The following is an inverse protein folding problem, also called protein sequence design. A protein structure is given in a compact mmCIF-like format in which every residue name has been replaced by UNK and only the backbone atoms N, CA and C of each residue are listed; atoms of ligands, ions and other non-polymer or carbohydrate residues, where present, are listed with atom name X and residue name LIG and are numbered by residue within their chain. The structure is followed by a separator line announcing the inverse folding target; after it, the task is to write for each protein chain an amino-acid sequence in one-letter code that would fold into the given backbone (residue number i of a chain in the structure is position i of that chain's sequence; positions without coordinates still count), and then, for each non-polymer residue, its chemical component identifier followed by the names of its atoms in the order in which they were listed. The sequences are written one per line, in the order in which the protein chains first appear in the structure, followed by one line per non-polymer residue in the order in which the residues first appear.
data_IF_512032203264
#
_entry.id   IF_512032203264
#
_cell.length_a   1.000
_cell.length_b   1.000
_cell.length_c   1.000
_cell.angle_alpha   90.00
_cell.angle_beta   90.00
_cell.angle_gamma   90.00
#
_symmetry.space_group_name_H-M   'P 1'
#
loop_
_entity.id
_entity.type
_entity.pdbx_description
1 polymer ?
#
# COMPACT_ATOMS: atom_id res chain seq x y z
N UNK A 1 0.73 14.46 3.48
CA UNK A 1 2.30 14.47 2.88
C UNK A 1 2.65 15.93 2.55
N UNK A 2 3.73 15.99 3.20
CA UNK A 2 4.18 17.32 3.23
C UNK A 2 5.49 17.47 2.45
N UNK A 3 6.09 16.48 2.23
CA UNK A 3 7.09 16.74 1.31
C UNK A 3 7.38 16.97 -0.04
N UNK A 4 6.51 16.97 -0.52
CA UNK A 4 6.18 17.25 -2.06
C UNK A 4 6.40 15.91 -2.86
N UNK A 5 6.83 14.87 -2.30
CA UNK A 5 6.92 13.44 -3.33
C UNK A 5 5.59 12.82 -4.10
N UNK A 6 6.02 12.01 -4.92
CA UNK A 6 4.58 11.28 -5.53
C UNK A 6 5.16 10.03 -5.58
N UNK A 7 3.99 9.46 -4.77
CA UNK A 7 3.69 7.97 -4.86
C UNK A 7 3.58 7.58 -6.49
N UNK A 8 3.95 6.64 -7.06
CA UNK A 8 3.73 5.68 -8.29
C UNK A 8 3.73 4.17 -8.53
N UNK A 9 2.76 3.76 -8.13
CA UNK A 9 2.80 2.33 -8.08
C UNK A 9 2.83 1.97 -10.24
N UNK A 10 3.79 0.85 -10.54
CA UNK A 10 3.69 0.87 -11.80
C UNK A 10 3.50 -1.22 -12.08
N UNK A 11 3.04 -1.48 -13.63
CA UNK A 11 2.25 -2.29 -13.28
C UNK A 11 3.76 -3.37 -13.76
N UNK A 12 4.45 -2.83 -14.30
CA UNK A 12 5.73 -3.69 -14.34
C UNK A 12 7.57 -3.79 -14.21
N UNK A 13 8.61 -4.75 -13.44
CA UNK A 13 9.67 -4.40 -13.78
C UNK A 13 10.50 -3.44 -13.95
N UNK A 14 9.89 -3.30 -15.54
CA UNK A 14 10.69 -2.72 -16.72
C UNK A 14 10.43 -1.34 -16.52
N UNK A 15 9.17 -1.18 -16.27
CA UNK A 15 8.79 0.58 -16.10
C UNK A 15 9.31 0.98 -15.18
N UNK A 16 9.74 0.44 -13.92
CA UNK A 16 10.17 0.48 -12.31
C UNK A 16 11.61 0.96 -12.95
N UNK A 17 12.33 0.27 -13.86
CA UNK A 17 13.87 0.28 -14.08
C UNK A 17 14.16 1.69 -14.59
N UNK A 18 13.10 1.54 -15.52
CA UNK A 18 12.77 2.91 -16.79
C UNK A 18 12.80 4.03 -15.88
N UNK A 19 12.38 4.21 -14.96
CA UNK A 19 11.56 5.25 -14.31
C UNK A 19 12.68 5.78 -13.31
N UNK A 20 13.39 4.51 -13.05
CA UNK A 20 14.57 5.14 -11.97
C UNK A 20 16.46 6.12 -12.63
N UNK A 21 15.85 5.73 -13.76
CA UNK A 21 16.65 6.22 -14.26
C UNK A 21 16.21 7.64 -14.84
N UNK A 22 15.46 7.88 -14.63
CA UNK A 22 14.78 9.59 -15.08
C UNK A 22 15.34 10.63 -13.85
N UNK A 23 15.97 11.69 -15.14
CA UNK A 23 16.63 12.54 -14.14
C UNK A 23 15.68 13.80 -14.30
N UNK A 24 14.68 14.49 -15.00
CA UNK A 24 13.99 15.03 -15.88
C UNK A 24 12.91 14.75 -16.12
N UNK A 25 11.90 15.36 -15.59
CA UNK A 25 10.75 15.54 -16.02
C UNK A 25 10.33 16.66 -16.59
N UNK A 26 9.92 17.20 -18.12
CA UNK A 26 10.19 18.45 -18.82
C UNK A 26 11.14 19.13 -18.40
N UNK A 27 11.25 20.03 -17.68
CA UNK A 27 12.34 20.80 -17.00
C UNK A 27 12.41 21.05 -15.90
N UNK A 28 12.25 20.25 -15.27
CA UNK A 28 12.38 20.02 -13.86
C UNK A 28 13.19 18.99 -13.70
N UNK A 29 14.47 18.98 -12.73
CA UNK A 29 15.07 17.95 -12.71
C UNK A 29 14.56 16.90 -11.63
N UNK A 30 14.68 15.79 -11.08
CA UNK A 30 14.20 15.13 -10.39
C UNK A 30 14.77 14.20 -9.98
N UNK A 31 14.52 13.19 -8.94
CA UNK A 31 14.70 12.37 -8.17
C UNK A 31 13.97 11.22 -8.06
N UNK A 32 14.03 10.00 -8.75
CA UNK A 32 13.43 8.22 -8.76
C UNK A 32 13.89 7.44 -8.16
N UNK A 33 13.03 7.07 -6.67
CA UNK A 33 13.85 5.88 -5.85
C UNK A 33 13.23 5.21 -5.69
N UNK A 34 13.28 3.99 -5.43
CA UNK A 34 12.29 2.86 -5.10
C UNK A 34 11.95 3.19 -3.61
N UNK A 35 10.38 3.14 -3.23
CA UNK A 35 10.42 2.92 -2.13
C UNK A 35 9.97 1.51 -1.55
N UNK A 36 10.92 1.28 -0.29
CA UNK A 36 11.01 0.32 0.19
C UNK A 36 9.82 -0.49 0.90
N UNK A 37 9.23 0.87 1.46
CA UNK A 37 8.58 0.72 2.86
C UNK A 37 6.65 0.74 2.35
N UNK A 38 6.84 0.81 1.43
CA UNK A 38 4.85 1.89 0.54
C UNK A 38 4.48 0.53 0.10
N UNK A 39 4.92 -1.03 -0.14
CA UNK A 39 4.23 -1.51 -0.64
C UNK A 39 2.91 -2.34 -0.54
N UNK A 40 2.34 -2.03 0.88
CA UNK A 40 1.05 -2.48 1.33
C UNK A 40 -0.09 -1.01 1.73
N UNK A 41 -1.13 -1.55 0.66
CA UNK A 41 -1.83 -0.22 1.78
C UNK A 41 -2.85 -1.10 2.91
N UNK A 42 -3.48 -0.60 3.40
CA UNK A 42 -3.85 -0.74 4.55
C UNK A 42 -5.68 0.02 4.42
N UNK A 43 -6.58 -1.28 4.66
CA UNK A 43 -8.31 -1.02 4.39
C UNK A 43 -8.46 -1.10 6.15
N UNK A 44 -9.67 -0.32 5.89
CA UNK A 44 -10.82 -0.69 7.45
C UNK A 44 -11.97 -1.01 7.05
N UNK A 45 -12.36 -2.31 7.44
CA UNK A 45 -13.95 -3.20 7.08
C UNK A 45 -14.32 -3.17 8.25
N UNK A 46 -15.51 -2.87 8.28
CA UNK A 46 -16.76 -3.28 9.59
C UNK A 46 -17.97 -3.58 9.87
N UNK A 47 -18.11 -4.85 8.81
CA UNK A 47 -18.77 -5.64 9.01
C UNK A 47 -19.10 -6.57 10.25
N UNK A 48 -20.48 -6.35 10.40
CA UNK A 48 -20.88 -7.22 11.83
C UNK A 48 -20.37 -8.97 11.86
N UNK A 49 -20.36 -9.81 11.23
CA UNK A 49 -19.73 -10.85 10.75
C UNK A 49 -18.56 -11.35 11.24
N UNK A 50 -17.72 -10.02 11.37
CA UNK A 50 -16.03 -10.30 11.39
C UNK A 50 -16.04 -10.18 13.12
N UNK A 51 -17.29 -9.62 13.94
CA UNK A 51 -17.01 -9.55 15.38
C UNK A 51 -16.33 -11.13 16.14
N UNK A 52 -17.18 -12.28 15.32
CA UNK A 52 -16.76 -12.89 16.35
C UNK A 52 -15.52 -14.07 15.42
N UNK A 53 -15.03 -13.27 14.25
CA UNK A 53 -14.22 -14.20 13.72
C UNK A 53 -12.63 -13.60 13.71
N UNK A 54 -11.77 -15.06 14.07
CA UNK A 54 -10.52 -15.20 14.57
C UNK A 54 -9.66 -13.95 13.22
N UNK A 55 -8.41 -13.31 13.45
CA UNK A 55 -7.61 -12.83 12.44
C UNK A 55 -7.09 -13.51 11.75
N UNK A 56 -6.55 -15.15 12.35
CA UNK A 56 -6.29 -16.28 11.74
C UNK A 56 -7.46 -16.30 10.59
N UNK A 57 -8.61 -16.89 10.89
CA UNK A 57 -9.21 -17.23 9.66
C UNK A 57 -9.62 -15.83 8.46
N UNK A 58 -9.66 -14.83 9.40
CA UNK A 58 -9.52 -13.66 8.74
C UNK A 58 -8.75 -13.86 7.13
N UNK A 59 -7.60 -13.84 7.92
CA UNK A 59 -5.76 -13.86 7.36
C UNK A 59 -6.40 -15.46 5.67
N UNK A 60 -6.53 -16.06 6.72
CA UNK A 60 -6.59 -17.78 5.48
C UNK A 60 -7.32 -16.93 3.99
N UNK A 61 -8.71 -16.14 5.02
CA UNK A 61 -9.53 -16.70 3.27
C UNK A 61 -9.36 -15.22 2.59
N UNK A 62 -8.47 -14.73 3.25
CA UNK A 62 -8.20 -13.47 2.11
C UNK A 62 -6.61 -13.31 2.01
N UNK A 63 -6.20 -14.06 1.62
CA UNK A 63 -4.97 -14.36 0.85
C UNK A 63 -5.17 -14.55 -0.35
N UNK A 64 -6.30 -14.83 -0.92
CA UNK A 64 -6.37 -14.59 -2.74
C UNK A 64 -6.43 -13.56 -3.12
N UNK A 65 -6.62 -12.46 -2.02
CA UNK A 65 -6.57 -10.93 -2.33
C UNK A 65 -5.23 -10.42 -2.05
N UNK A 66 -4.18 -10.70 -1.56
CA UNK A 66 -2.75 -10.70 -1.23
C UNK A 66 -2.82 -9.97 -0.12
N UNK A 67 -3.73 -9.81 0.94
CA UNK A 67 -4.20 -9.21 2.38
C UNK A 67 -2.94 -10.66 3.35
N UNK A 68 -1.68 -9.70 3.37
CA UNK A 68 -0.69 -10.58 4.58
C UNK A 68 -0.80 -9.98 6.09
N UNK A 69 -1.69 -9.24 6.41
CA UNK A 69 -1.50 -9.17 7.66
C UNK A 69 -3.08 -8.36 8.17
N UNK A 70 -3.63 -8.80 8.82
CA UNK A 70 -5.36 -8.56 9.97
C UNK A 70 -4.97 -8.05 11.30
N UNK A 71 -5.50 -7.33 11.28
CA UNK A 71 -5.49 -6.30 13.01
C UNK A 71 -6.99 -5.82 13.03
N UNK A 72 -7.20 -6.21 14.47
CA UNK A 72 -8.45 -5.53 14.87
C UNK A 72 -8.42 -4.31 15.54
N UNK A 73 -8.77 -3.71 15.19
CA UNK A 73 -8.73 -2.06 16.20
C UNK A 73 -10.15 -1.66 16.32
N UNK A 74 -10.35 -1.19 17.70
CA UNK A 74 -11.59 -0.27 18.31
C UNK A 74 -11.45 1.25 17.93
N UNK A 75 -12.50 1.49 17.24
CA UNK A 75 -12.66 3.09 16.87
C UNK A 75 -13.35 3.60 17.83
N UNK A 76 -12.77 4.54 18.33
CA UNK A 76 -14.16 5.57 19.39
C UNK A 76 -14.98 6.58 18.82
N UNK A 77 -15.99 6.52 18.84
CA UNK A 77 -16.57 7.87 18.91
C UNK A 77 -16.63 8.96 19.93
N UNK A 78 -16.26 9.78 19.64
CA UNK A 78 -16.07 10.87 20.71
C UNK A 78 -17.73 11.57 20.70
#
# INVERSE_FOLDING_TARGET
MRSGDFFLEVSSSKQATDLIKLQKLAHLDITVTLHTNLNFSRGVISPAEFLNVSTEEILENMKAQKVYGVRRIAIRRD
#
